data_IF_650571407861
#
_entry.id   IF_650571407861
#
_cell.length_a   1.000
_cell.length_b   1.000
_cell.length_c   1.000
_cell.angle_alpha   90.00
_cell.angle_beta   90.00
_cell.angle_gamma   90.00
#
_symmetry.space_group_name_H-M   'P 1'
#
loop_
_entity.id
_entity.type
_entity.pdbx_description
1 polymer ?
#
# COMPACT_ATOMS: atom_id res chain seq x y z
N UNK A 1 7.35 24.84 8.61
CA UNK A 1 7.88 24.56 7.84
C UNK A 1 8.68 23.50 8.70
N UNK A 2 8.22 22.31 7.93
CA UNK A 2 9.02 21.02 8.45
C UNK A 2 10.74 21.52 8.12
N UNK A 3 11.27 21.19 9.36
CA UNK A 3 12.64 21.20 9.30
C UNK A 3 13.15 19.89 8.41
N UNK A 4 14.06 19.94 7.77
CA UNK A 4 14.86 19.20 6.93
C UNK A 4 14.80 17.63 7.95
N UNK A 5 15.50 17.96 9.03
CA UNK A 5 15.37 16.95 9.92
C UNK A 5 13.65 16.22 10.39
N UNK A 6 12.99 16.60 10.26
CA UNK A 6 11.47 16.36 10.05
C UNK A 6 11.83 15.37 8.89
N UNK A 7 11.59 16.31 7.79
CA UNK A 7 11.32 15.30 6.31
C UNK A 7 12.38 14.04 5.96
N UNK A 8 13.40 14.26 6.75
CA UNK A 8 14.68 12.72 6.77
C UNK A 8 13.99 11.59 7.85
N UNK A 9 13.58 12.35 8.98
CA UNK A 9 12.88 11.06 9.85
C UNK A 9 11.17 10.20 9.42
N UNK A 10 10.52 11.19 8.80
CA UNK A 10 9.64 10.55 7.82
C UNK A 10 10.05 9.83 6.82
N UNK A 11 10.92 10.27 5.91
CA UNK A 11 11.08 9.61 5.20
C UNK A 11 12.22 7.97 5.86
N UNK A 12 12.76 7.87 6.82
CA UNK A 12 13.13 6.71 7.28
C UNK A 12 12.08 5.74 7.74
N UNK A 13 11.33 6.30 8.75
CA UNK A 13 10.19 6.11 9.00
C UNK A 13 9.07 4.93 7.85
N UNK A 14 9.44 5.19 6.90
CA UNK A 14 8.71 4.80 5.58
C UNK A 14 9.16 3.72 5.28
N UNK A 15 10.27 3.58 5.48
CA UNK A 15 11.35 2.58 5.69
C UNK A 15 12.03 1.28 6.74
N UNK A 16 10.77 1.59 7.51
CA UNK A 16 10.72 0.89 9.05
C UNK A 16 10.64 -0.39 8.84
N UNK A 17 10.17 -0.96 7.80
CA UNK A 17 9.16 -2.43 7.39
C UNK A 17 10.74 -3.57 7.08
N UNK A 18 11.25 -2.19 6.19
CA UNK A 18 13.09 -3.17 5.19
C UNK A 18 13.81 -2.98 6.57
N UNK A 19 14.03 -2.28 7.44
CA UNK A 19 14.63 -1.98 8.45
C UNK A 19 14.41 -3.17 9.44
N UNK A 20 13.36 -3.62 9.88
CA UNK A 20 12.50 -5.25 10.40
C UNK A 20 13.29 -6.21 9.80
N UNK A 21 12.95 -6.34 8.51
CA UNK A 21 13.11 -7.24 7.70
C UNK A 21 14.56 -7.95 7.54
N UNK A 22 15.69 -6.86 7.66
CA UNK A 22 16.92 -6.49 7.54
C UNK A 22 17.42 -7.13 9.09
N UNK A 23 17.00 -6.34 9.65
CA UNK A 23 17.70 -7.19 11.52
C UNK A 23 17.16 -8.67 11.50
N UNK A 24 15.30 -9.11 11.04
CA UNK A 24 15.44 -10.46 11.59
C UNK A 24 16.67 -11.18 10.62
N UNK A 25 16.81 -10.88 9.72
CA UNK A 25 17.64 -11.59 7.99
C UNK A 25 18.99 -11.71 9.46
N UNK A 26 19.97 -11.00 9.51
CA UNK A 26 21.37 -10.70 10.02
C UNK A 26 21.16 -11.30 11.28
N UNK A 27 19.80 -11.46 11.86
CA UNK A 27 20.04 -11.76 13.48
C UNK A 27 20.67 -13.05 13.85
N UNK A 28 20.01 -13.90 12.86
CA UNK A 28 20.47 -15.74 13.09
C UNK A 28 22.50 -15.71 12.30
N UNK A 29 22.59 -14.76 11.52
CA UNK A 29 23.80 -15.00 10.98
C UNK A 29 25.50 -13.99 11.65
N UNK A 30 24.68 -12.71 12.03
CA UNK A 30 25.42 -11.67 12.15
C UNK A 30 24.89 -10.64 13.35
N UNK A 31 24.55 -10.98 14.40
CA UNK A 31 24.11 -10.48 15.43
C UNK A 31 24.27 -9.05 15.70
N UNK A 32 26.24 -9.29 15.47
CA UNK A 32 26.38 -6.85 16.19
C UNK A 32 26.24 -6.33 14.64
N UNK A 33 26.06 -6.94 13.34
CA UNK A 33 25.61 -6.09 12.34
C UNK A 33 24.21 -5.92 12.33
N UNK A 34 23.04 -6.96 12.68
CA UNK A 34 21.92 -6.43 13.02
C UNK A 34 21.46 -5.51 13.80
N UNK A 35 21.89 -5.04 14.96
CA UNK A 35 22.10 -4.13 15.70
C UNK A 35 21.50 -2.42 14.82
N UNK A 36 22.68 -2.30 13.66
CA UNK A 36 22.39 -1.17 12.83
C UNK A 36 21.27 -0.60 12.62
N UNK A 37 20.32 -1.71 11.93
CA UNK A 37 19.25 -1.27 11.04
C UNK A 37 18.43 -1.65 12.28
N UNK A 38 18.77 -1.93 13.46
CA UNK A 38 17.38 -1.55 14.53
C UNK A 38 17.67 -0.68 14.93
N UNK A 39 18.62 -0.23 15.69
CA UNK A 39 18.79 1.32 15.87
C UNK A 39 17.99 2.07 15.28
N UNK A 40 18.74 2.42 13.64
CA UNK A 40 17.73 2.99 12.97
C UNK A 40 16.28 2.96 12.61
N UNK A 41 15.96 1.82 12.74
CA UNK A 41 14.37 1.92 12.79
C UNK A 41 13.41 2.09 13.86
N UNK A 42 14.55 2.13 15.12
CA UNK A 42 13.67 2.54 16.52
C UNK A 42 13.88 4.17 16.49
N UNK A 43 14.50 4.62 16.20
CA UNK A 43 15.24 6.02 15.82
C UNK A 43 13.60 6.92 15.22
N UNK A 44 13.32 6.33 13.48
CA UNK A 44 12.65 6.64 13.14
C UNK A 44 11.20 6.71 13.37
N UNK A 45 10.49 5.43 14.32
CA UNK A 45 9.88 5.67 14.82
C UNK A 45 9.46 6.62 16.01
N UNK A 46 10.43 6.75 16.53
CA UNK A 46 10.47 7.77 17.72
C UNK A 46 10.97 9.02 17.15
N UNK A 47 11.28 9.63 16.36
CA UNK A 47 11.14 10.86 15.52
C UNK A 47 9.81 11.08 14.80
N UNK A 48 9.19 9.92 14.14
CA UNK A 48 7.83 10.04 13.44
C UNK A 48 6.70 10.90 14.78
N UNK A 49 6.82 9.90 15.88
CA UNK A 49 5.96 10.09 17.35
C UNK A 49 6.22 11.55 17.32
N UNK A 50 7.38 12.40 17.50
CA UNK A 50 7.94 13.30 17.91
C UNK A 50 7.42 14.62 17.12
N UNK A 51 7.44 14.11 15.86
CA UNK A 51 6.94 14.83 14.21
C UNK A 51 4.96 15.05 14.93
N UNK A 52 4.34 13.93 15.00
CA UNK A 52 2.91 13.75 15.21
C UNK A 52 2.07 14.69 16.84
N UNK A 53 3.18 14.15 17.94
CA UNK A 53 3.14 14.99 18.90
C UNK A 53 3.40 16.46 18.62
N UNK A 54 4.22 16.65 18.31
CA UNK A 54 4.21 18.25 18.45
C UNK A 54 3.19 18.80 17.07
N UNK A 55 2.75 18.22 15.89
CA UNK A 55 2.07 18.61 15.36
C UNK A 55 0.23 18.53 15.75
N UNK A 56 0.39 17.74 16.78
CA UNK A 56 -0.93 18.33 17.76
C UNK A 56 -1.24 19.08 18.75
N UNK A 57 0.08 19.82 18.83
CA UNK A 57 -0.07 20.99 19.78
C UNK A 57 -0.06 22.49 18.47
N UNK A 58 0.12 22.44 17.49
CA UNK A 58 0.01 23.44 16.48
C UNK A 58 -1.58 23.48 16.65
N UNK A 59 -1.49 25.47 16.08
CA UNK A 59 -3.12 25.84 15.81
C UNK A 59 -3.81 25.13 14.25
N UNK A 60 -5.11 24.35 14.08
CA UNK A 60 -5.10 24.09 13.31
C UNK A 60 -5.54 25.26 12.22
N UNK A 61 -5.30 25.19 10.85
CA UNK A 61 -5.45 26.12 9.97
C UNK A 61 -6.63 25.62 9.34
N UNK A 62 -7.56 26.69 8.63
CA UNK A 62 -8.58 26.23 7.89
C UNK A 62 -8.15 26.09 6.39
N UNK A 63 -8.55 25.30 5.82
CA UNK A 63 -8.12 24.86 4.07
C UNK A 63 -9.27 24.78 3.81
N UNK A 64 -9.84 25.47 2.07
CA UNK A 64 -10.43 24.76 1.26
C UNK A 64 -9.45 23.91 0.40
N UNK A 65 -10.77 22.60 0.27
CA UNK A 65 -10.20 21.46 -0.69
C UNK A 65 -10.41 22.13 -1.99
N UNK A 66 -9.83 22.00 -2.78
CA UNK A 66 -10.42 22.55 -4.13
C UNK A 66 -9.78 21.21 -5.50
N UNK A 67 -8.90 20.24 -4.99
CA UNK A 67 -8.56 19.03 -6.27
C UNK A 67 -8.22 18.27 -5.20
N UNK A 68 -8.32 16.72 -5.74
CA UNK A 68 -8.28 15.49 -4.52
C UNK A 68 -7.83 14.66 -5.70
N UNK A 69 -6.67 14.20 -5.11
CA UNK A 69 -5.20 13.85 -6.20
C UNK A 69 -4.81 12.22 -4.91
N UNK A 70 -5.06 11.36 -5.31
CA UNK A 70 -4.58 10.15 -4.24
C UNK A 70 -3.05 10.02 -5.10
N UNK A 71 -1.99 9.74 -4.05
CA UNK A 71 -0.88 9.20 -4.57
C UNK A 71 -0.36 8.13 -4.75
N UNK A 72 -1.53 7.35 -4.95
CA UNK A 72 -1.32 5.40 -4.40
C UNK A 72 -0.36 5.07 -5.95
N UNK A 73 -0.06 5.82 -6.72
CA UNK A 73 0.77 5.37 -8.11
C UNK A 73 2.01 5.28 -8.06
N UNK A 74 3.18 5.94 -6.38
CA UNK A 74 3.86 5.61 -6.03
C UNK A 74 4.47 3.91 -5.33
N UNK A 75 2.97 3.51 -5.02
CA UNK A 75 3.55 2.46 -4.41
C UNK A 75 4.28 1.09 -4.83
N UNK A 76 3.67 0.90 -6.18
CA UNK A 76 4.77 -0.22 -7.33
C UNK A 76 6.46 0.15 -6.64
N UNK A 77 6.69 1.56 -7.11
CA UNK A 77 8.46 1.82 -6.63
C UNK A 77 8.36 1.28 -5.31
N UNK A 78 7.23 1.79 -4.38
CA UNK A 78 7.70 1.56 -2.83
C UNK A 78 8.03 -0.49 -2.64
N UNK A 79 7.31 -0.94 -3.27
CA UNK A 79 7.60 -2.45 -3.37
C UNK A 79 8.76 -3.46 -3.92
N UNK A 80 9.19 -2.44 -4.77
CA UNK A 80 10.55 -2.82 -5.73
C UNK A 80 11.59 -2.82 -4.39
N UNK A 81 11.82 -1.88 -3.11
CA UNK A 81 12.67 -1.38 -2.32
C UNK A 81 12.30 -2.40 -1.04
N UNK A 82 11.37 -3.09 -1.05
CA UNK A 82 10.59 -4.50 -0.35
C UNK A 82 11.75 -5.20 -0.66
N UNK A 83 11.71 -5.86 -1.90
CA UNK A 83 11.94 -7.03 -2.66
C UNK A 83 13.44 -6.83 -2.66
N UNK A 84 15.02 -6.01 -2.15
CA UNK A 84 15.96 -6.22 -1.83
C UNK A 84 16.39 -6.70 -0.81
N UNK A 85 15.80 -6.42 0.25
CA UNK A 85 16.64 -7.91 1.09
C UNK A 85 15.96 -9.43 0.96
N UNK A 86 15.38 -9.97 0.38
CA UNK A 86 15.09 -11.27 -0.52
C UNK A 86 16.12 -11.65 -1.61
N UNK A 87 16.72 -10.92 -2.50
CA UNK A 87 17.25 -11.23 -3.49
C UNK A 87 18.71 -12.31 -3.27
N UNK A 88 19.15 -12.23 -1.61
CA UNK A 88 20.02 -13.45 -1.55
C UNK A 88 19.53 -15.08 -0.38
N UNK A 89 18.37 -14.77 -0.84
CA UNK A 89 17.36 -15.88 0.08
C UNK A 89 17.90 -17.39 -0.55
N UNK A 90 19.42 -17.91 -0.21
CA UNK A 90 19.67 -19.21 -0.39
C UNK A 90 19.46 -19.78 0.76
N UNK A 91 19.38 -19.11 2.26
CA UNK A 91 19.11 -19.95 3.43
C UNK A 91 17.46 -20.44 3.50
N UNK A 92 18.07 -21.70 4.11
CA UNK A 92 16.88 -22.24 4.54
C UNK A 92 16.54 -22.08 6.23
N UNK A 93 17.02 -20.57 6.84
CA UNK A 93 16.65 -20.29 7.83
C UNK A 93 15.36 -19.98 8.01
N UNK A 94 14.88 -20.16 9.69
CA UNK A 94 13.81 -19.86 9.96
C UNK A 94 14.01 -18.25 10.08
N UNK A 95 14.69 -17.25 10.41
CA UNK A 95 15.20 -15.84 9.95
C UNK A 95 14.21 -15.23 8.59
N UNK A 96 14.72 -16.41 7.34
CA UNK A 96 14.08 -16.13 5.90
C UNK A 96 12.81 -15.83 5.92
N UNK A 97 12.53 -17.31 6.37
CA UNK A 97 10.65 -17.23 6.61
C UNK A 97 10.18 -16.46 7.19
N UNK A 98 10.69 -16.06 8.42
CA UNK A 98 9.81 -15.24 9.10
C UNK A 98 9.88 -13.59 8.03
N UNK A 99 11.31 -13.34 8.03
CA UNK A 99 11.41 -12.13 7.13
C UNK A 99 10.41 -11.72 5.59
N UNK A 100 10.15 -13.15 4.99
CA UNK A 100 9.46 -13.28 3.90
C UNK A 100 7.57 -12.97 4.72
N UNK A 101 7.46 -13.41 5.45
CA UNK A 101 6.14 -13.53 6.08
C UNK A 101 6.06 -11.79 6.30
N UNK A 102 6.63 -11.36 6.89
CA UNK A 102 6.71 -9.78 7.09
C UNK A 102 6.68 -8.82 5.70
N UNK A 103 7.33 -9.49 4.40
CA UNK A 103 7.47 -8.82 3.57
C UNK A 103 6.06 -9.23 2.93
N UNK A 104 5.17 -10.37 2.97
CA UNK A 104 3.86 -10.30 2.52
C UNK A 104 3.29 -9.62 3.53
N UNK A 105 3.02 -9.19 4.81
CA UNK A 105 2.07 -8.62 5.23
C UNK A 105 2.42 -7.18 4.69
N UNK A 106 3.45 -6.40 4.67
CA UNK A 106 3.77 -5.13 4.44
C UNK A 106 3.24 -4.92 2.46
N UNK A 107 3.58 -5.80 1.68
CA UNK A 107 2.98 -6.03 0.21
C UNK A 107 1.50 -6.07 0.73
N UNK A 108 0.88 -6.65 1.64
CA UNK A 108 -0.53 -6.69 1.41
C UNK A 108 -1.17 -5.42 1.84
N UNK A 109 -0.48 -4.53 3.07
CA UNK A 109 -0.70 -3.81 3.53
C UNK A 109 -1.06 -2.17 2.30
N UNK A 110 0.20 -2.40 1.22
CA UNK A 110 0.65 -1.49 0.93
C UNK A 110 -0.05 -1.90 -0.67
N UNK A 111 -0.30 -2.85 -0.92
CA UNK A 111 -1.18 -3.44 -2.53
C UNK A 111 -2.68 -2.92 -1.90
N UNK A 112 -3.67 -3.16 -0.86
CA UNK A 112 -4.93 -2.87 -0.27
C UNK A 112 -5.15 -1.11 0.04
N UNK A 113 -3.93 -0.87 0.48
CA UNK A 113 -4.02 1.13 0.53
C UNK A 113 -3.73 1.81 -0.86
N UNK A 114 -3.29 1.31 -1.84
CA UNK A 114 -2.95 1.80 -2.67
C UNK A 114 -3.64 1.44 -3.52
N UNK A 115 -4.87 0.64 -3.39
CA UNK A 115 -6.21 -0.30 -4.70
C UNK A 115 -5.79 -0.93 -5.52
N UNK A 116 -4.47 -1.00 -5.98
CA UNK A 116 -4.31 -1.24 -6.48
C UNK A 116 -4.48 -2.76 -7.02
N UNK A 117 -5.85 -3.75 -6.26
CA UNK A 117 -6.64 -4.51 -6.54
C UNK A 117 -7.24 -4.48 -7.99
N UNK A 118 -7.51 -3.31 -8.67
CA UNK A 118 -7.48 -2.95 -9.75
C UNK A 118 -6.72 -4.03 -11.13
N UNK A 119 -5.45 -4.62 -10.54
CA UNK A 119 -5.02 -5.70 -11.15
C UNK A 119 -5.05 -7.23 -10.39
N UNK A 120 -5.55 -7.84 -10.07
CA UNK A 120 -6.09 -9.00 -9.35
C UNK A 120 -5.68 -10.26 -10.71
N UNK A 121 -4.31 -10.72 -10.92
CA UNK A 121 -4.29 -11.60 -11.61
C UNK A 121 -4.96 -13.19 -11.56
N UNK A 122 -5.38 -13.07 -10.39
CA UNK A 122 -6.37 -14.53 -10.31
C UNK A 122 -7.63 -14.55 -10.66
N UNK A 123 -8.10 -13.17 -10.03
CA UNK A 123 -9.51 -12.64 -11.15
C UNK A 123 -9.27 -12.61 -12.74
N UNK A 124 -8.28 -12.41 -13.30
CA UNK A 124 -7.88 -12.08 -14.78
C UNK A 124 -7.77 -13.64 -15.23
N UNK A 125 -7.10 -14.75 -14.52
CA UNK A 125 -7.12 -15.44 -14.99
C UNK A 125 -8.39 -16.68 -15.47
N UNK A 126 -9.50 -16.22 -14.49
CA UNK A 126 -11.02 -16.16 -13.95
C UNK A 126 -11.53 -15.83 -15.16
N UNK A 127 -11.00 -14.94 -15.85
CA UNK A 127 -11.61 -14.29 -17.49
C UNK A 127 -12.57 -13.14 -16.01
N UNK A 128 -12.12 -12.46 -15.31
CA UNK A 128 -12.91 -10.97 -14.60
C UNK A 128 -12.08 -10.09 -14.97
N UNK A 129 -12.05 -8.86 -15.40
CA UNK A 129 -11.78 -7.74 -15.61
C UNK A 129 -12.22 -6.53 -14.82
N UNK A 130 -11.39 -5.55 -14.06
CA UNK A 130 -11.41 -4.43 -13.11
C UNK A 130 -11.50 -3.37 -13.59
N UNK A 131 -12.68 -2.56 -13.92
CA UNK A 131 -12.79 -1.41 -14.38
C UNK A 131 -13.19 -0.44 -13.23
N UNK A 132 -12.08 1.02 -13.25
CA UNK A 132 -12.81 1.98 -12.20
C UNK A 132 -14.09 2.44 -13.42
N UNK A 133 -15.19 2.78 -13.26
CA UNK A 133 -16.32 3.80 -13.90
C UNK A 133 -16.40 5.05 -12.86
N UNK A 134 -17.12 6.39 -13.11
CA UNK A 134 -17.78 6.91 -12.96
C UNK A 134 -19.22 7.19 -13.14
N UNK A 135 -20.45 7.15 -12.63
CA UNK A 135 -21.37 7.04 -12.86
C UNK A 135 -22.62 8.41 -12.76
N UNK A 136 -23.50 8.57 -13.78
CA UNK A 136 -24.17 9.74 -14.07
C UNK A 136 -24.91 9.97 -12.57
N UNK A 137 -25.52 8.76 -11.88
CA UNK A 137 -25.70 9.80 -10.73
C UNK A 137 -24.91 8.69 -9.35
N UNK A 138 -23.59 9.16 -9.58
CA UNK A 138 -22.75 8.84 -8.63
C UNK A 138 -21.06 9.84 -8.93
N UNK A 139 -21.28 11.18 -9.05
CA UNK A 139 -20.36 12.03 -9.39
C UNK A 139 -19.01 12.04 -8.81
N UNK A 140 -19.19 11.71 -7.63
CA UNK A 140 -18.29 12.07 -6.22
C UNK A 140 -17.08 11.62 -6.07
N UNK A 141 -17.51 9.92 -6.61
CA UNK A 141 -15.96 9.08 -6.28
C UNK A 141 -15.67 7.89 -7.28
N UNK A 142 -14.45 7.92 -7.98
CA UNK A 142 -14.52 6.18 -8.84
C UNK A 142 -14.97 5.27 -8.36
N UNK A 143 -15.95 4.71 -8.72
CA UNK A 143 -16.50 3.37 -8.88
C UNK A 143 -15.40 2.17 -9.13
N UNK A 144 -15.10 0.91 -8.05
CA UNK A 144 -14.72 -0.05 -9.26
C UNK A 144 -15.84 -1.30 -9.52
N UNK A 145 -15.71 -1.76 -10.64
CA UNK A 145 -16.50 -2.73 -11.36
C UNK A 145 -15.83 -4.10 -11.87
N UNK A 146 -16.01 -5.08 -11.34
CA UNK A 146 -15.93 -5.98 -11.91
C UNK A 146 -16.67 -7.09 -12.84
N UNK A 147 -15.97 -7.54 -13.90
CA UNK A 147 -16.95 -7.72 -15.10
C UNK A 147 -16.33 -8.97 -15.80
N UNK A 148 -16.79 -10.04 -16.71
CA UNK A 148 -16.13 -10.65 -17.20
C UNK A 148 -16.39 -10.01 -18.88
N UNK A 149 -16.57 -8.60 -19.45
CA UNK A 149 -16.42 -7.87 -20.08
C UNK A 149 -14.96 -7.45 -20.31
N UNK A 150 -15.04 -7.58 -21.45
CA UNK A 150 -13.45 -7.55 -22.27
C UNK A 150 -13.34 -6.24 -22.33
N UNK A 151 -13.90 -5.75 -22.51
CA UNK A 151 -13.87 -4.09 -22.64
C UNK A 151 -15.63 -2.95 -22.37
N UNK A 152 -15.56 -2.28 -21.44
CA UNK A 152 -16.81 -1.15 -21.60
C UNK A 152 -16.78 0.07 -22.02
N UNK A 153 -17.59 0.01 -22.94
CA UNK A 153 -17.45 1.69 -23.28
C UNK A 153 -18.34 2.66 -22.51
N UNK A 154 -18.33 3.74 -22.71
CA UNK A 154 -19.14 4.90 -21.93
C UNK A 154 -20.49 4.66 -22.41
N UNK A 155 -21.01 5.09 -21.27
CA UNK A 155 -22.96 4.40 -21.54
C UNK A 155 -23.43 2.97 -21.66
N UNK A 156 -22.57 2.15 -21.43
CA UNK A 156 -22.59 0.71 -21.51
C UNK A 156 -23.77 0.54 -20.27
N UNK A 157 -24.89 0.32 -20.25
CA UNK A 157 -25.66 -0.16 -19.03
C UNK A 157 -25.21 -1.50 -18.64
N UNK A 158 -25.12 -1.36 -17.13
CA UNK A 158 -24.27 -2.40 -15.84
C UNK A 158 -25.64 -2.83 -15.13
N UNK A 159 -25.48 -4.10 -14.65
CA UNK A 159 -26.62 -4.29 -13.78
C UNK A 159 -25.40 -5.07 -12.99
N UNK A 160 -25.39 -4.76 -11.50
CA UNK A 160 -24.10 -4.26 -11.00
C UNK A 160 -24.64 -4.73 -9.40
N UNK A 161 -24.66 -5.33 -8.78
CA UNK A 161 -24.41 -5.88 -7.22
C UNK A 161 -23.50 -5.28 -6.80
N UNK A 162 -23.39 -4.04 -5.37
CA UNK A 162 -23.02 -4.27 -4.45
C UNK A 162 -22.19 -5.09 -3.43
N UNK A 163 -21.04 -5.09 -3.60
CA UNK A 163 -20.42 -5.98 -2.25
C UNK A 163 -19.55 -5.10 -0.95
N UNK A 164 -19.08 -3.39 -1.82
CA UNK A 164 -18.55 -2.74 -0.95
C UNK A 164 -18.76 -1.64 -1.35
N UNK A 165 -18.59 -0.58 -0.37
CA UNK A 165 -18.86 0.90 -0.69
C UNK A 165 -18.42 1.14 -2.18
N UNK A 166 -17.27 0.89 -2.51
CA UNK A 166 -16.52 1.52 -3.88
C UNK A 166 -16.56 0.00 -4.43
N UNK A 167 -16.79 -1.07 -4.04
CA UNK A 167 -16.50 -2.55 -5.27
C UNK A 167 -18.16 -2.49 -5.33
N UNK A 168 -18.23 -3.05 -6.95
CA UNK A 168 -19.49 -3.68 -7.66
C UNK A 168 -19.42 -4.93 -9.04
N UNK A 169 -20.39 -6.01 -8.24
CA UNK A 169 -19.65 -7.16 -9.57
C UNK A 169 -20.70 -7.22 -10.41
N UNK A 170 -20.60 -7.01 -11.79
CA UNK A 170 -21.59 -7.23 -13.05
C UNK A 170 -22.21 -8.77 -12.97
N UNK A 171 -23.26 -8.33 -13.06
CA UNK A 171 -24.42 -9.70 -13.13
C UNK A 171 -25.50 -9.22 -14.16
N UNK A 172 -24.93 -10.82 -14.95
CA UNK A 172 -26.16 -10.80 -16.15
C UNK A 172 -27.95 -10.67 -15.81
N UNK A 173 -28.60 -9.64 -16.34
CA UNK A 173 -29.93 -9.69 -15.86
C UNK A 173 -30.44 -10.78 -15.52
N UNK A 174 -31.33 -11.31 -14.90
CA UNK A 174 -31.52 -12.36 -14.52
C UNK A 174 -33.20 -12.04 -15.69
N UNK A 175 -33.47 -13.34 -16.11
CA UNK A 175 -34.21 -13.67 -17.61
C UNK A 175 -35.55 -13.07 -16.72
#
# INVERSE_FOLDING_TARGET
>A
MLSTLSRILLFLSSYSPLFLIITIQLLSQHPRWAALPFIVMVISLIGVWGVLAWTGSSEPTRCTVQTVQRKDSEVIAYLFTYILPFLDVASKQLTDILGLGIFFIVLMILSVSAHLVHINPVLNLFGYHLFEITTQEQTDAPHTVITRRSRLLPNTKLYVVQIADWISIDRRKPQ
#
